data_IF_882264378083
#
_entry.id   IF_882264378083
#
_cell.length_a   1.000
_cell.length_b   1.000
_cell.length_c   1.000
_cell.angle_alpha   90.00
_cell.angle_beta   90.00
_cell.angle_gamma   90.00
#
_symmetry.space_group_name_H-M   'P 1'
#
loop_
_entity.id
_entity.type
_entity.pdbx_description
1 polymer ?
#
# COMPACT_ATOMS: atom_id res chain seq x y z
N UNK A 1 -16.58 -10.24 3.75
CA UNK A 1 -15.97 -11.10 4.34
C UNK A 1 -16.13 -11.64 5.27
N UNK A 2 -16.12 -13.74 5.23
CA UNK A 2 -16.99 -14.58 6.31
C UNK A 2 -15.88 -14.65 7.41
N UNK A 3 -14.61 -14.71 6.76
CA UNK A 3 -13.79 -14.94 7.38
C UNK A 3 -13.27 -13.71 8.50
N UNK A 4 -13.41 -12.86 8.53
CA UNK A 4 -12.75 -11.88 9.40
C UNK A 4 -14.12 -11.46 10.64
N UNK A 5 -15.10 -11.50 9.65
CA UNK A 5 -16.13 -11.24 10.72
C UNK A 5 -16.45 -12.24 11.73
N UNK A 6 -15.82 -13.94 11.84
CA UNK A 6 -15.58 -14.93 12.27
C UNK A 6 -14.51 -14.99 13.28
N UNK A 7 -13.22 -14.11 13.16
CA UNK A 7 -12.49 -14.27 13.75
C UNK A 7 -12.65 -12.93 14.77
N UNK A 8 -13.30 -12.52 14.89
CA UNK A 8 -13.24 -10.45 15.12
C UNK A 8 -14.71 -11.50 16.45
N UNK A 9 -14.96 -12.93 16.38
CA UNK A 9 -16.64 -13.09 16.86
C UNK A 9 -18.01 -11.74 17.24
N UNK A 10 -17.90 -11.33 15.59
CA UNK A 10 -18.73 -10.54 15.61
C UNK A 10 -20.15 -10.57 14.88
N UNK A 11 -21.08 -10.36 15.15
CA UNK A 11 -22.56 -11.03 15.27
C UNK A 11 -22.93 -10.49 13.74
N UNK A 12 -22.50 -9.41 13.32
CA UNK A 12 -23.01 -8.61 12.05
C UNK A 12 -21.44 -7.56 11.91
N UNK A 13 -21.68 -7.63 10.45
CA UNK A 13 -20.59 -6.21 10.23
C UNK A 13 -21.22 -5.06 10.51
N UNK A 14 -20.45 -4.20 11.02
CA UNK A 14 -20.88 -2.54 11.17
C UNK A 14 -21.13 -1.96 10.01
N UNK A 15 -22.12 -0.96 10.06
CA UNK A 15 -22.74 -0.15 9.17
C UNK A 15 -21.57 0.19 8.40
N UNK A 16 -21.35 0.49 7.28
CA UNK A 16 -20.45 1.43 6.59
C UNK A 16 -19.57 2.85 7.02
N UNK A 17 -21.07 3.38 7.80
CA UNK A 17 -21.24 4.77 8.26
C UNK A 17 -20.24 4.37 9.48
N UNK A 18 -20.20 3.51 10.35
CA UNK A 18 -19.52 3.23 12.15
C UNK A 18 -18.11 3.14 11.35
N UNK A 19 -17.73 1.76 10.12
CA UNK A 19 -16.41 1.98 9.86
C UNK A 19 -15.78 3.26 9.52
N UNK A 20 -16.38 3.96 8.84
CA UNK A 20 -15.81 5.25 8.45
C UNK A 20 -15.70 6.63 9.40
N UNK A 21 -16.23 6.43 10.08
CA UNK A 21 -16.34 6.99 11.40
C UNK A 21 -14.94 6.42 12.42
N UNK A 22 -14.80 5.05 12.12
CA UNK A 22 -13.68 4.56 13.28
C UNK A 22 -12.48 4.68 12.40
N UNK A 23 -12.76 4.88 11.63
CA UNK A 23 -10.74 4.46 10.53
C UNK A 23 -10.72 6.16 10.66
N UNK A 24 -11.56 7.48 10.89
CA UNK A 24 -11.15 9.24 11.14
C UNK A 24 -10.64 9.45 12.63
N UNK A 25 -11.62 8.33 13.28
CA UNK A 25 -11.10 8.38 14.75
C UNK A 25 -10.02 8.09 15.26
N UNK A 26 -9.24 7.36 14.75
CA UNK A 26 -7.90 6.68 15.15
C UNK A 26 -7.32 7.44 14.15
N UNK A 27 -5.98 7.70 15.44
CA UNK A 27 -4.62 7.45 14.43
C UNK A 27 -3.54 7.12 13.73
N UNK A 28 -3.32 7.74 13.20
CA UNK A 28 -1.96 6.66 12.56
C UNK A 28 -0.88 6.29 13.35
N UNK A 29 -0.54 7.08 14.50
CA UNK A 29 0.13 5.88 15.65
C UNK A 29 -0.32 4.84 15.69
N UNK A 30 -2.17 5.09 16.07
CA UNK A 30 -2.65 3.65 16.49
C UNK A 30 -3.11 2.67 15.18
N UNK A 31 -2.92 3.26 14.11
CA UNK A 31 -3.00 2.06 12.72
C UNK A 31 -1.35 1.31 12.63
N UNK A 32 -0.20 2.16 12.56
CA UNK A 32 0.51 1.70 12.74
C UNK A 32 1.22 0.77 13.96
N UNK A 33 0.69 1.14 15.17
CA UNK A 33 0.68 0.15 16.11
C UNK A 33 -0.30 -1.26 15.60
N UNK A 34 -1.36 -1.30 15.35
CA UNK A 34 -2.30 -2.30 15.23
C UNK A 34 -1.48 -2.68 13.53
N UNK A 35 -0.90 -2.38 12.63
CA UNK A 35 -0.27 -3.16 11.62
C UNK A 35 0.75 -4.12 12.50
N UNK A 36 2.17 -3.36 12.80
CA UNK A 36 2.72 -4.20 14.01
C UNK A 36 2.13 -5.22 14.84
N UNK A 37 1.38 -5.14 15.43
CA UNK A 37 0.80 -6.56 16.07
C UNK A 37 0.33 -7.37 15.05
N UNK A 38 -0.70 -7.27 13.97
CA UNK A 38 -0.88 -7.82 12.85
C UNK A 38 0.40 -9.09 12.19
N UNK A 39 1.77 -8.22 12.25
CA UNK A 39 2.70 -9.23 11.89
C UNK A 39 2.86 -10.56 13.00
N UNK A 40 3.21 -9.94 14.47
CA UNK A 40 2.86 -11.14 15.23
C UNK A 40 2.20 -12.25 15.02
N UNK A 41 0.60 -12.47 13.97
CA UNK A 41 0.45 -13.38 13.08
C UNK A 41 0.87 -13.89 12.72
N UNK A 42 1.94 -14.03 12.14
CA UNK A 42 2.34 -14.66 10.85
C UNK A 42 4.01 -15.28 11.43
N UNK A 43 4.35 -16.54 10.78
CA UNK A 43 5.82 -17.28 11.39
C UNK A 43 6.86 -15.87 10.34
N UNK A 44 7.25 -15.17 11.17
CA UNK A 44 8.51 -14.24 10.34
C UNK A 44 9.87 -14.91 10.58
N UNK A 45 11.10 -14.44 9.54
CA UNK A 45 12.57 -14.99 9.36
C UNK A 45 13.08 -14.26 10.11
N UNK A 46 13.00 -12.85 10.14
CA UNK A 46 13.44 -11.59 10.52
C UNK A 46 14.19 -11.11 9.63
N UNK A 47 13.99 -11.67 7.84
CA UNK A 47 14.49 -11.19 6.51
C UNK A 47 13.24 -10.24 5.96
N UNK A 48 13.38 -9.28 6.12
CA UNK A 48 12.78 -8.44 5.27
C UNK A 48 13.56 -7.91 3.78
N UNK A 49 12.50 -7.69 2.94
CA UNK A 49 12.83 -7.03 1.82
C UNK A 49 11.56 -5.64 1.51
N UNK A 50 12.43 -4.44 0.44
CA UNK A 50 11.87 -3.46 0.54
C UNK A 50 11.35 -3.60 -0.81
N UNK A 51 10.16 -3.04 -1.22
CA UNK A 51 10.05 -3.25 -2.95
C UNK A 51 9.10 -1.60 -2.76
N UNK A 52 8.84 -0.70 -4.28
CA UNK A 52 7.97 0.35 -4.28
C UNK A 52 7.00 0.03 -5.42
N UNK A 53 5.76 -0.61 -4.74
CA UNK A 53 4.78 0.04 -5.93
C UNK A 53 4.16 1.15 -6.10
N UNK A 54 3.56 1.51 -7.41
CA UNK A 54 2.49 2.71 -7.26
C UNK A 54 0.84 1.96 -7.57
N UNK A 55 0.56 3.17 -6.55
CA UNK A 55 -1.11 3.33 -6.49
C UNK A 55 -1.53 4.31 -7.05
N UNK A 56 -2.70 4.16 -8.04
CA UNK A 56 -3.33 5.50 -8.39
C UNK A 56 -4.44 6.24 -7.33
N UNK A 57 -4.20 7.73 -7.14
CA UNK A 57 -5.63 8.11 -6.85
C UNK A 57 -6.84 7.94 -7.59
N UNK A 58 -7.94 7.70 -6.85
CA UNK A 58 -9.30 7.38 -7.90
C UNK A 58 -9.25 8.67 -8.56
N UNK A 59 -10.03 8.67 -9.84
CA UNK A 59 -9.88 9.50 -11.03
C UNK A 59 -10.71 10.79 -10.11
N UNK A 60 -10.52 12.14 -10.29
CA UNK A 60 -11.27 12.97 -10.13
C UNK A 60 -11.57 14.19 -11.26
N UNK A 61 -12.75 14.76 -11.08
CA UNK A 61 -13.00 15.31 -12.35
C UNK A 61 -12.14 16.55 -12.76
N UNK A 62 -11.73 16.91 -14.12
CA UNK A 62 -11.12 18.15 -14.03
C UNK A 62 -10.91 19.20 -13.60
N UNK A 63 -12.59 19.40 -13.67
CA UNK A 63 -12.43 20.75 -12.72
C UNK A 63 -12.17 20.00 -11.30
N UNK A 64 -12.56 19.60 -10.67
CA UNK A 64 -12.00 19.52 -9.24
C UNK A 64 -10.73 19.48 -9.21
N UNK A 65 -9.97 18.76 -10.19
CA UNK A 65 -8.40 18.46 -10.13
C UNK A 65 -7.92 20.37 -10.01
N UNK A 66 -8.34 21.31 -10.81
CA UNK A 66 -8.17 22.47 -11.51
C UNK A 66 -7.94 23.67 -10.07
N UNK A 67 -9.33 23.21 -9.32
CA UNK A 67 -9.81 24.45 -8.41
C UNK A 67 -8.67 23.65 -7.19
N UNK A 68 -8.88 22.42 -6.76
CA UNK A 68 -7.61 21.78 -5.20
C UNK A 68 -6.62 22.08 -5.88
N UNK A 69 -5.78 22.38 -7.64
CA UNK A 69 -4.09 22.10 -7.55
C UNK A 69 -4.40 20.76 -7.29
N UNK A 70 -4.85 19.89 -7.58
CA UNK A 70 -4.31 17.94 -7.62
C UNK A 70 -3.93 18.15 -8.84
N UNK A 71 -2.19 17.81 -8.82
CA UNK A 71 -1.40 17.99 -9.63
C UNK A 71 -0.79 16.41 -9.87
N UNK A 72 -1.07 15.68 -8.66
CA UNK A 72 -0.58 13.99 -8.20
C UNK A 72 -1.43 13.27 -8.11
N UNK A 73 -1.25 12.58 -9.30
CA UNK A 73 -2.39 11.51 -9.88
C UNK A 73 -1.74 10.15 -9.32
N UNK A 74 -0.98 9.97 -8.90
CA UNK A 74 0.14 8.14 -8.54
C UNK A 74 0.59 8.64 -7.19
N UNK A 75 0.53 7.46 -6.22
CA UNK A 75 1.56 7.29 -5.03
C UNK A 75 2.87 6.76 -5.04
N UNK A 76 3.17 6.98 -5.10
CA UNK A 76 4.74 6.04 -4.70
C UNK A 76 4.94 5.21 -3.51
N UNK A 77 4.61 3.83 -3.39
CA UNK A 77 3.99 3.15 -1.83
C UNK A 77 5.25 2.33 -1.76
N UNK A 78 6.15 2.15 -0.83
CA UNK A 78 7.23 1.41 -0.43
C UNK A 78 7.09 0.54 0.86
N UNK A 79 6.98 -0.91 0.47
CA UNK A 79 6.39 -1.79 1.36
C UNK A 79 7.72 -2.53 2.16
N UNK A 80 7.51 -2.51 3.37
CA UNK A 80 8.90 -3.43 3.55
C UNK A 80 8.06 -4.73 4.25
N UNK A 81 8.32 -5.97 4.08
CA UNK A 81 7.83 -7.33 3.67
C UNK A 81 8.60 -8.30 4.02
N UNK A 82 8.33 -9.15 5.08
CA UNK A 82 9.23 -10.48 5.45
C UNK A 82 9.04 -11.51 4.27
N UNK A 83 10.35 -11.93 3.85
CA UNK A 83 10.37 -12.74 2.45
C UNK A 83 9.91 -14.55 3.04
N UNK A 84 9.73 -15.05 4.33
CA UNK A 84 9.22 -15.64 4.45
C UNK A 84 7.57 -16.11 4.36
N UNK A 85 6.56 -14.72 4.78
CA UNK A 85 5.45 -14.94 5.33
C UNK A 85 4.75 -14.16 4.61
N UNK A 86 5.66 -13.64 4.07
CA UNK A 86 5.10 -11.94 3.23
C UNK A 86 4.50 -11.20 4.17
N UNK A 87 4.30 -11.03 5.06
CA UNK A 87 4.43 -10.19 6.51
C UNK A 87 4.45 -8.59 5.87
N UNK A 88 3.37 -7.76 6.24
CA UNK A 88 4.01 -6.45 5.91
C UNK A 88 4.42 -5.59 7.41
N UNK A 89 5.69 -5.34 7.12
CA UNK A 89 5.45 -4.77 8.31
C UNK A 89 5.44 -3.39 8.61
N UNK A 90 5.60 -2.54 7.70
CA UNK A 90 5.53 -0.74 7.36
C UNK A 90 5.34 -0.70 6.29
N UNK A 91 4.74 0.68 5.51
CA UNK A 91 4.19 1.02 4.52
C UNK A 91 5.04 2.83 4.91
N UNK A 92 5.81 3.17 3.85
CA UNK A 92 6.11 4.38 3.33
C UNK A 92 5.40 4.57 2.19
N UNK A 93 4.65 6.32 2.07
CA UNK A 93 3.78 6.71 0.61
C UNK A 93 4.93 7.99 0.58
N UNK A 94 5.08 8.11 -0.72
CA UNK A 94 5.53 9.24 -1.14
C UNK A 94 4.54 9.87 -2.42
N UNK A 95 5.07 11.00 -2.64
CA UNK A 95 4.47 12.06 -3.74
C UNK A 95 5.45 12.53 -4.99
N UNK A 96 6.62 11.78 -4.44
CA UNK A 96 7.75 11.44 -5.54
C UNK A 96 7.46 10.69 -7.09
N UNK A 97 7.97 11.31 -8.15
CA UNK A 97 7.33 10.58 -9.32
C UNK A 97 8.37 9.15 -9.26
N UNK A 98 7.57 8.25 -9.58
CA UNK A 98 7.99 6.68 -9.37
C UNK A 98 9.24 6.40 -10.72
N UNK A 99 10.49 5.98 -9.83
CA UNK A 99 11.51 5.53 -10.73
C UNK A 99 11.23 4.06 -11.56
N UNK A 100 10.86 3.92 -12.61
CA UNK A 100 10.30 2.13 -13.41
C UNK A 100 11.42 2.77 -14.80
N UNK A 101 11.71 1.79 -14.47
CA UNK A 101 12.99 0.91 -15.55
C UNK A 101 12.39 0.97 -16.96
N UNK A 102 12.83 1.95 -17.81
CA UNK A 102 12.25 1.95 -19.12
C UNK A 102 13.04 1.42 -20.34
N UNK A 103 12.22 0.69 -21.15
CA UNK A 103 13.18 0.49 -22.27
C UNK A 103 13.61 1.21 -23.31
N UNK A 104 14.77 0.92 -23.46
CA UNK A 104 15.58 2.38 -24.12
C UNK A 104 15.38 2.36 -25.77
N UNK A 105 14.33 3.24 -25.50
CA UNK A 105 13.89 3.66 -27.11
C UNK A 105 14.87 5.08 -27.29
N UNK A 106 14.67 5.96 -26.39
CA UNK A 106 15.75 7.27 -26.45
C UNK A 106 16.11 7.37 -25.78
N UNK A 107 17.25 8.60 -25.82
CA UNK A 107 18.62 9.03 -24.83
C UNK A 107 17.59 9.55 -23.62
N UNK A 108 16.70 9.94 -23.65
CA UNK A 108 15.70 10.25 -21.99
C UNK A 108 15.88 9.14 -21.31
N UNK A 109 14.92 8.29 -21.83
CA UNK A 109 14.86 6.64 -21.70
C UNK A 109 16.33 6.18 -20.75
N UNK A 110 17.46 6.26 -21.67
CA UNK A 110 18.98 5.99 -21.13
C UNK A 110 19.02 7.26 -19.82
N UNK A 111 19.19 7.99 -19.62
CA UNK A 111 19.14 8.92 -18.91
C UNK A 111 18.51 8.87 -17.40
N UNK A 112 17.50 8.21 -17.99
CA UNK A 112 16.59 7.98 -16.40
C UNK A 112 16.66 6.41 -15.96
N UNK A 113 17.27 5.47 -16.99
CA UNK A 113 17.25 4.36 -16.44
C UNK A 113 18.63 4.25 -15.62
N UNK A 114 19.82 5.63 -15.87
CA UNK A 114 21.17 5.32 -15.23
C UNK A 114 21.37 5.99 -13.71
N UNK A 115 19.89 6.43 -13.49
CA UNK A 115 19.59 7.07 -11.78
C UNK A 115 19.13 5.17 -11.43
N UNK A 116 19.19 4.35 -12.32
CA UNK A 116 18.82 2.93 -11.27
C UNK A 116 20.24 2.55 -10.84
N UNK A 117 19.76 2.02 -9.73
CA UNK A 117 20.93 0.97 -9.34
C UNK A 117 21.01 -0.68 -9.71
N UNK A 118 21.60 -0.99 -10.95
CA UNK A 118 21.49 -2.53 -11.51
C UNK A 118 21.18 -3.51 -10.53
N UNK A 119 22.43 -3.58 -8.98
CA UNK A 119 22.48 -4.38 -8.77
C UNK A 119 21.33 -4.52 -7.64
N UNK A 120 20.89 -3.71 -6.91
CA UNK A 120 19.42 -3.43 -6.66
C UNK A 120 18.25 -4.16 -6.94
N UNK A 121 18.02 -3.36 -8.68
CA UNK A 121 17.04 -3.71 -9.26
C UNK A 121 16.47 -5.30 -9.73
N UNK A 122 17.16 -5.96 -9.21
CA UNK A 122 17.30 -7.39 -9.44
C UNK A 122 16.59 -8.85 -8.28
N UNK A 123 15.89 -8.02 -7.15
CA UNK A 123 15.47 -8.87 -6.12
C UNK A 123 13.96 -8.49 -6.13
N UNK A 124 13.40 -8.15 -7.09
CA UNK A 124 11.90 -7.58 -7.23
C UNK A 124 10.69 -8.61 -7.23
N UNK A 125 10.91 -10.32 -7.17
CA UNK A 125 10.29 -11.52 -7.46
C UNK A 125 9.14 -11.22 -6.54
N UNK A 126 9.76 -11.72 -5.17
CA UNK A 126 9.01 -11.36 -4.28
C UNK A 126 7.90 -10.37 -3.61
N UNK A 127 8.44 -9.36 -3.44
CA UNK A 127 7.89 -8.01 -3.81
C UNK A 127 6.75 -7.66 -4.77
N UNK A 128 6.98 -8.25 -5.81
CA UNK A 128 5.94 -7.90 -6.70
C UNK A 128 5.19 -9.00 -6.79
N UNK A 129 4.79 -9.88 -5.79
CA UNK A 129 3.60 -10.85 -5.53
C UNK A 129 2.56 -10.54 -4.75
N UNK A 130 3.18 -9.65 -3.70
CA UNK A 130 2.64 -8.88 -2.58
C UNK A 130 1.93 -7.78 -3.67
N UNK A 131 2.85 -7.22 -4.12
CA UNK A 131 2.57 -5.81 -4.79
C UNK A 131 1.24 -5.85 -5.76
N UNK A 132 1.29 -7.28 -6.41
CA UNK A 132 0.28 -7.35 -7.18
C UNK A 132 -0.96 -7.81 -6.39
N UNK A 133 -1.16 -8.94 -5.36
CA UNK A 133 -1.87 -9.31 -4.30
C UNK A 133 -2.87 -8.24 -3.97
N UNK A 134 -1.88 -7.36 -3.52
CA UNK A 134 -2.48 -6.04 -3.02
C UNK A 134 -3.79 -5.20 -3.40
N UNK A 135 -2.73 -4.92 -5.02
CA UNK A 135 -3.37 -4.50 -6.03
C UNK A 135 -4.81 -5.40 -6.99
N UNK A 136 -4.86 -6.86 -6.92
CA UNK A 136 -5.82 -7.45 -7.35
C UNK A 136 -7.09 -7.10 -6.29
N UNK A 137 -6.52 -7.96 -4.98
CA UNK A 137 -7.35 -8.10 -3.91
C UNK A 137 -8.00 -6.98 -3.25
N UNK A 138 -7.53 -6.06 -2.77
CA UNK A 138 -7.69 -4.81 -2.42
C UNK A 138 -7.75 -3.58 -3.17
N UNK A 139 -7.51 -3.74 -4.84
CA UNK A 139 -7.53 -2.60 -5.35
C UNK A 139 -6.68 -1.69 -5.94
N UNK A 140 -6.31 -1.54 -6.91
CA UNK A 140 -5.05 -0.41 -6.94
C UNK A 140 -5.44 1.03 -6.77
N UNK A 141 -6.24 1.44 -6.50
CA UNK A 141 -6.98 2.83 -6.26
C UNK A 141 -6.53 3.42 -4.69
N UNK A 142 -6.54 4.56 -4.58
CA UNK A 142 -6.89 5.03 -3.48
C UNK A 142 -7.83 6.28 -3.18
N UNK A 143 -9.29 5.85 -2.42
CA UNK A 143 -10.20 6.35 -2.64
C UNK A 143 -10.29 7.93 -1.62
N UNK A 144 -9.40 7.80 -0.87
CA UNK A 144 -9.91 9.09 -0.08
C UNK A 144 -8.40 10.77 -0.80
N UNK A 145 -9.15 11.00 -0.96
CA UNK A 145 -9.23 12.54 -1.36
C UNK A 145 -7.97 13.49 -0.69
N UNK A 146 -7.84 13.35 0.87
CA UNK A 146 -6.67 14.09 1.87
C UNK A 146 -5.33 12.61 1.57
N UNK A 147 -4.45 13.85 1.70
CA UNK A 147 -3.19 12.82 1.36
C UNK A 147 -2.78 12.28 3.10
N UNK A 148 -3.67 12.47 4.02
CA UNK A 148 -2.99 11.54 5.26
C UNK A 148 -4.40 10.47 5.17
N UNK A 149 -5.15 10.66 4.75
CA UNK A 149 -6.02 9.60 4.73
C UNK A 149 -5.99 8.97 3.61
N UNK A 150 -5.37 9.11 2.49
CA UNK A 150 -4.26 8.18 1.69
C UNK A 150 -3.21 7.51 2.01
N UNK A 151 -2.56 8.09 2.94
CA UNK A 151 -1.80 7.28 3.58
C UNK A 151 -2.20 6.16 4.88
N UNK A 152 -3.43 6.52 5.64
CA UNK A 152 -3.77 5.30 6.64
C UNK A 152 -4.73 4.56 5.70
N UNK A 153 -5.15 4.33 4.39
CA UNK A 153 -6.00 3.72 3.44
C UNK A 153 -4.71 2.77 3.47
N UNK A 154 -4.06 3.24 3.21
CA UNK A 154 -2.76 1.82 2.32
C UNK A 154 -2.23 1.18 3.52
N UNK A 155 -2.29 1.73 4.96
CA UNK A 155 -1.52 0.97 6.13
C UNK A 155 -2.96 0.05 6.90
N UNK A 156 -4.34 0.45 6.51
CA UNK A 156 -5.13 -0.57 6.51
C UNK A 156 -5.33 -1.36 5.71
N UNK A 157 -5.18 -1.54 4.24
CA UNK A 157 -5.21 -2.21 3.22
C UNK A 157 -3.82 -3.53 3.53
N UNK A 158 -2.81 -2.73 4.25
CA UNK A 158 -1.74 -3.67 4.43
C UNK A 158 -1.82 -4.74 5.49
N UNK A 159 -2.63 -4.14 6.91
CA UNK A 159 -3.26 -4.73 8.24
C UNK A 159 -4.36 -5.58 7.86
N UNK A 160 -4.77 -5.16 6.87
CA UNK A 160 -6.12 -6.20 6.55
C UNK A 160 -5.63 -7.17 5.63
N UNK A 161 -4.49 -7.48 4.95
CA UNK A 161 -3.51 -8.67 4.25
C UNK A 161 -2.97 -9.40 5.15
N UNK A 162 -2.49 -8.49 5.92
CA UNK A 162 -1.78 -9.77 7.16
C UNK A 162 -2.84 -10.12 8.04
N UNK A 163 -3.82 -9.88 8.35
CA UNK A 163 -5.07 -10.64 8.83
C UNK A 163 -5.80 -11.88 7.86
N UNK A 164 -5.68 -11.35 6.47
CA UNK A 164 -6.00 -12.30 5.81
C UNK A 164 -5.13 -13.37 5.43
N UNK A 165 -3.92 -13.29 6.04
CA UNK A 165 -2.51 -14.21 5.07
C UNK A 165 -2.82 -15.28 7.02
N UNK A 166 -2.92 -14.51 8.21
CA UNK A 166 -3.22 -15.41 9.21
C UNK A 166 -4.42 -15.89 9.54
N UNK A 167 -5.69 -15.68 8.76
CA UNK A 167 -6.97 -16.77 8.60
C UNK A 167 -7.04 -17.65 7.87
#
# INVERSE_FOLDING_TARGET
MPRVRSALNLQEIPSPSTLCKAFNRLDMAVWRVLLNLSVTLLPTNGVVEIDAAVFDRSHASKHYMKRTKLTIQQLKVTLLVDTRSNAIFDVHVTTTRPLIKHREFSSLHEAWNARLDADLYGQRSQNETVNSRLKRKYGAFVHSRHWWKQFRELVVVCLTHNIDKAL
#
